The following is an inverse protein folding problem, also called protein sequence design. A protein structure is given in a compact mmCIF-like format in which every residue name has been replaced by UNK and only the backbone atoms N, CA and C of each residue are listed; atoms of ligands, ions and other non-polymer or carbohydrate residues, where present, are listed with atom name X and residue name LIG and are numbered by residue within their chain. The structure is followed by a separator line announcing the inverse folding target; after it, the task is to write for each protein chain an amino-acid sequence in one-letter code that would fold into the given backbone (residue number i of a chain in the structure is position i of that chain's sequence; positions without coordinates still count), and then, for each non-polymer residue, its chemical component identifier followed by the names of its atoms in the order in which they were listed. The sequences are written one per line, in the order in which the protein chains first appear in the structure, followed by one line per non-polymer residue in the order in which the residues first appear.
data_IF_452179160486
#
_entry.id   IF_452179160486
#
_cell.length_a   1.000
_cell.length_b   1.000
_cell.length_c   1.000
_cell.angle_alpha   90.00
_cell.angle_beta   90.00
_cell.angle_gamma   90.00
#
_symmetry.space_group_name_H-M   'P 1'
#
loop_
_entity.id
_entity.type
_entity.pdbx_description
1 polymer ?
#
# COMPACT_ATOMS: atom_id res chain seq x y z
N UNK A 1 -3.51 26.80 -11.08
CA UNK A 1 -2.66 26.22 -10.00
C UNK A 1 -1.73 26.41 -10.01
N UNK A 2 -1.30 27.27 -8.76
CA UNK A 2 0.00 27.55 -8.04
C UNK A 2 0.97 26.76 -8.29
N UNK A 3 2.97 26.51 -8.34
CA UNK A 3 3.81 26.01 -8.15
C UNK A 3 3.93 25.15 -6.99
N UNK A 4 3.40 26.18 -6.11
CA UNK A 4 3.38 25.05 -4.70
C UNK A 4 2.47 24.08 -4.57
N UNK A 5 0.85 24.51 -4.93
CA UNK A 5 0.27 23.02 -4.98
C UNK A 5 0.33 22.13 -5.52
N UNK A 6 1.27 22.45 -6.60
CA UNK A 6 1.61 21.62 -8.11
C UNK A 6 2.60 20.30 -7.50
N UNK A 7 3.33 21.05 -6.70
CA UNK A 7 4.96 20.18 -5.52
C UNK A 7 4.13 19.20 -4.86
N UNK A 8 3.14 19.55 -3.91
CA UNK A 8 2.08 18.96 -3.29
C UNK A 8 1.73 17.24 -4.28
N UNK A 9 1.22 17.85 -4.94
CA UNK A 9 -0.10 16.90 -5.42
C UNK A 9 1.17 16.03 -6.08
N UNK A 10 2.44 16.29 -6.54
CA UNK A 10 3.31 16.10 -7.22
C UNK A 10 3.95 14.78 -6.07
N UNK A 11 4.38 15.17 -4.44
CA UNK A 11 5.09 15.10 -3.65
C UNK A 11 3.99 13.58 -3.29
N UNK A 12 2.50 13.91 -3.20
CA UNK A 12 1.49 12.91 -2.59
C UNK A 12 1.92 12.14 -3.32
N UNK A 13 1.44 12.28 -5.10
CA UNK A 13 1.67 10.53 -5.79
C UNK A 13 3.05 10.33 -5.61
N UNK A 14 3.68 10.39 -5.31
CA UNK A 14 5.40 9.66 -5.00
C UNK A 14 5.36 8.59 -4.10
N UNK A 15 4.81 9.42 -2.61
CA UNK A 15 4.11 8.99 -1.68
C UNK A 15 3.31 7.68 -1.73
N UNK A 16 2.60 7.46 -2.66
CA UNK A 16 1.49 6.65 -3.06
C UNK A 16 2.28 5.32 -3.93
N UNK A 17 2.79 6.30 -4.58
CA UNK A 17 3.41 4.80 -5.82
C UNK A 17 4.40 4.02 -4.55
N UNK A 18 5.23 4.92 -4.08
CA UNK A 18 6.12 4.47 -2.72
C UNK A 18 5.38 3.08 -2.05
N UNK A 19 4.05 3.95 -1.39
CA UNK A 19 3.74 2.94 -0.30
C UNK A 19 3.18 1.70 -1.26
N UNK A 20 2.50 1.70 -2.24
CA UNK A 20 2.16 0.98 -3.12
C UNK A 20 2.95 -0.20 -3.44
N UNK A 21 4.33 0.36 -3.70
CA UNK A 21 5.54 -0.58 -4.07
C UNK A 21 5.54 -1.40 -3.06
N UNK A 22 6.02 -0.83 -1.97
CA UNK A 22 6.28 -1.54 -0.35
C UNK A 22 5.51 -2.27 0.20
N UNK A 23 4.02 -2.43 -0.49
CA UNK A 23 2.77 -3.30 0.06
C UNK A 23 3.30 -4.64 -0.80
N UNK A 24 3.07 -4.06 -2.31
CA UNK A 24 3.32 -5.38 -2.87
C UNK A 24 4.74 -6.17 -2.68
N UNK A 25 6.05 -5.49 -2.14
CA UNK A 25 7.05 -6.20 -1.64
C UNK A 25 6.80 -7.00 -0.14
N UNK A 26 6.44 -6.52 0.60
CA UNK A 26 5.88 -7.39 2.02
C UNK A 26 4.66 -8.71 1.54
N UNK A 27 4.02 -8.33 0.44
CA UNK A 27 3.10 -9.44 -0.03
C UNK A 27 3.92 -10.49 -0.89
N UNK A 28 5.04 -10.00 -1.20
CA UNK A 28 5.91 -11.22 -2.24
C UNK A 28 6.26 -12.19 -1.72
N UNK A 29 6.58 -11.55 -0.34
CA UNK A 29 7.56 -12.19 0.56
C UNK A 29 7.07 -12.81 2.03
N UNK A 30 6.14 -12.52 1.83
CA UNK A 30 5.03 -13.06 3.01
C UNK A 30 5.51 -12.21 4.27
N UNK A 31 5.84 -11.44 4.11
CA UNK A 31 6.28 -10.36 5.60
C UNK A 31 5.06 -9.93 5.98
N UNK A 32 4.80 -9.84 7.22
CA UNK A 32 3.46 -9.17 8.12
C UNK A 32 4.00 -7.85 9.06
N UNK A 33 3.76 -6.82 9.04
CA UNK A 33 4.18 -5.55 10.07
C UNK A 33 3.90 -5.78 11.30
N UNK A 34 2.64 -5.80 11.23
CA UNK A 34 2.13 -6.49 12.79
C UNK A 34 1.62 -5.04 13.29
N UNK A 35 1.32 -4.06 13.08
CA UNK A 35 1.33 -2.42 13.15
C UNK A 35 1.56 -1.39 12.47
N UNK A 36 0.51 -1.18 11.70
CA UNK A 36 0.27 -0.20 10.28
C UNK A 36 -0.28 1.00 10.81
N UNK A 37 0.31 1.07 11.84
CA UNK A 37 -0.54 2.77 12.84
C UNK A 37 -0.02 3.53 11.33
N UNK A 38 -0.38 5.01 11.08
CA UNK A 38 -0.13 6.06 10.30
C UNK A 38 1.00 6.68 10.48
N UNK A 39 1.67 6.61 11.98
CA UNK A 39 3.13 7.17 12.99
C UNK A 39 4.10 6.03 12.03
N UNK A 40 3.76 4.95 11.96
CA UNK A 40 4.81 4.02 11.25
C UNK A 40 4.54 3.49 9.93
N UNK A 41 4.30 4.64 9.26
CA UNK A 41 3.97 4.90 7.80
C UNK A 41 5.17 5.79 7.39
N UNK A 42 6.49 5.56 6.92
CA UNK A 42 7.27 6.14 6.01
C UNK A 42 6.73 7.33 4.83
N UNK A 43 7.47 8.37 5.11
CA UNK A 43 6.84 8.79 4.29
C UNK A 43 7.55 9.06 2.76
N UNK A 44 8.87 8.00 2.92
CA UNK A 44 9.49 7.38 1.66
C UNK A 44 9.51 6.13 1.15
N UNK A 45 8.26 4.56 1.85
CA UNK A 45 7.75 4.07 1.15
C UNK A 45 8.83 2.93 2.10
N UNK A 46 9.93 2.96 3.48
CA UNK A 46 10.32 2.61 3.94
C UNK A 46 9.60 1.33 4.53
N UNK A 47 9.97 0.27 4.88
CA UNK A 47 9.53 -0.41 6.39
C UNK A 47 9.96 0.28 7.77
N UNK A 48 9.49 0.35 8.54
CA UNK A 48 9.78 1.57 9.88
C UNK A 48 9.58 0.77 10.84
N UNK A 49 9.94 0.57 12.35
CA UNK A 49 9.50 0.06 13.68
C UNK A 49 8.91 -1.20 13.95
N UNK A 50 10.06 -1.67 13.16
CA UNK A 50 9.80 -3.77 13.62
C UNK A 50 9.29 -3.89 15.06
N UNK A 51 8.32 -3.94 15.58
CA UNK A 51 7.87 -4.27 16.61
C UNK A 51 7.11 -6.26 16.35
N UNK A 52 6.01 -6.29 16.19
CA UNK A 52 5.35 -7.55 16.19
C UNK A 52 5.33 -8.03 14.94
N UNK A 53 6.36 -7.94 14.09
CA UNK A 53 6.62 -8.60 12.57
C UNK A 53 6.97 -9.75 12.63
N UNK A 54 6.49 -10.33 11.28
CA UNK A 54 7.28 -11.41 11.15
C UNK A 54 6.58 -12.07 9.30
N UNK A 55 7.67 -13.52 8.96
CA UNK A 55 7.07 -13.86 8.25
C UNK A 55 5.77 -15.16 7.80
N UNK A 56 5.45 -15.36 7.36
CA UNK A 56 4.49 -16.53 7.01
C UNK A 56 5.06 -17.52 6.31
N UNK A 57 5.35 -18.71 7.65
CA UNK A 57 5.85 -20.19 7.29
C UNK A 57 5.02 -20.93 6.40
N UNK A 58 4.00 -21.51 7.08
CA UNK A 58 2.46 -21.92 6.05
C UNK A 58 1.40 -21.09 5.86
N UNK A 59 1.54 -20.74 4.33
CA UNK A 59 0.17 -19.58 3.84
C UNK A 59 -0.78 -19.74 4.59
N UNK A 60 -0.96 -19.01 5.58
CA UNK A 60 -2.40 -18.01 5.90
C UNK A 60 -2.83 -16.97 5.81
N UNK A 61 -3.86 -16.64 4.82
CA UNK A 61 -3.70 -15.13 4.38
C UNK A 61 -4.38 -14.25 5.55
N UNK A 62 -5.23 -14.69 6.63
CA UNK A 62 -5.44 -14.30 7.41
C UNK A 62 -4.22 -14.46 8.96
N UNK A 63 -3.40 -14.92 8.72
CA UNK A 63 -2.34 -14.86 9.55
C UNK A 63 -1.38 -13.24 10.36
N UNK A 64 -1.63 -12.76 11.88
CA UNK A 64 -0.74 -12.10 11.91
C UNK A 64 -0.07 -12.24 13.08
N UNK A 65 1.17 -11.95 13.28
CA UNK A 65 2.70 -11.86 14.20
C UNK A 65 1.72 -11.12 15.22
N UNK A 66 0.67 -10.12 15.62
CA UNK A 66 0.79 -9.45 16.65
C UNK A 66 -0.63 -10.00 17.46
N UNK A 67 -0.07 -10.28 18.07
CA UNK A 67 -1.30 -11.25 19.48
C UNK A 67 -2.14 -10.51 20.41
N UNK A 68 -1.56 -8.75 20.23
CA UNK A 68 -2.64 -7.71 20.70
C UNK A 68 -3.77 -7.24 19.78
N UNK A 69 -3.84 -7.74 18.32
CA UNK A 69 -4.53 -7.56 17.51
C UNK A 69 -5.16 -8.50 17.28
N UNK A 70 -5.02 -9.62 17.89
CA UNK A 70 -5.60 -11.09 17.65
C UNK A 70 -7.40 -11.35 17.79
N UNK A 71 -7.94 -10.64 17.64
CA UNK A 71 -9.68 -10.30 17.56
C UNK A 71 -9.87 -9.46 16.57
N UNK A 72 -8.96 -8.50 16.28
CA UNK A 72 -9.77 -7.64 14.84
C UNK A 72 -9.27 -7.88 13.92
N UNK A 73 -7.73 -8.65 14.05
CA UNK A 73 -6.45 -8.74 13.65
C UNK A 73 -6.58 -7.90 11.68
N UNK A 74 -6.61 -6.53 12.39
CA UNK A 74 -6.89 -5.22 11.25
C UNK A 74 -5.34 -5.42 10.58
N UNK A 75 -4.33 -5.91 10.98
CA UNK A 75 -2.70 -6.04 10.42
C UNK A 75 -2.28 -7.30 9.94
N UNK A 76 -3.51 -7.97 9.61
CA UNK A 76 -3.43 -9.60 9.10
C UNK A 76 -2.64 -9.05 7.74
N UNK A 77 -1.88 -10.31 7.02
CA UNK A 77 -1.15 -10.32 5.96
C UNK A 77 -1.99 -10.48 4.79
N UNK A 78 -3.10 -10.56 4.57
CA UNK A 78 -4.00 -9.96 3.15
C UNK A 78 -4.55 -8.44 3.38
N UNK A 79 -4.64 -8.01 4.69
CA UNK A 79 -5.01 -6.67 4.93
C UNK A 79 -4.23 -5.48 4.83
N UNK A 80 -3.20 -5.90 4.56
CA UNK A 80 -1.34 -4.89 4.60
C UNK A 80 -2.17 -4.12 3.27
N UNK A 81 -2.41 -4.12 1.95
CA UNK A 81 -2.76 -3.75 0.92
C UNK A 81 -3.96 -2.29 1.27
N UNK A 82 -5.22 -2.80 1.73
CA UNK A 82 -5.89 -1.81 1.95
C UNK A 82 -5.44 -0.90 3.45
N UNK A 83 -5.21 -1.37 4.09
CA UNK A 83 -4.65 -1.13 5.58
C UNK A 83 -3.35 0.13 5.05
N UNK A 84 -2.37 0.06 4.01
CA UNK A 84 -1.73 0.82 3.21
C UNK A 84 -2.40 1.93 2.88
N UNK A 85 -3.41 1.81 1.66
CA UNK A 85 -4.33 2.62 1.26
C UNK A 85 -5.10 3.45 2.24
N UNK A 86 -5.66 2.95 3.22
CA UNK A 86 -6.44 3.67 4.00
C UNK A 86 -5.53 5.15 4.69
N UNK A 87 -4.13 4.69 5.22
CA UNK A 87 -3.41 5.27 6.20
C UNK A 87 -2.74 6.52 4.69
N UNK A 88 -2.78 6.23 3.62
CA UNK A 88 -2.87 7.28 2.72
C UNK A 88 -4.10 8.09 2.35
N UNK A 89 -5.00 7.52 3.01
CA UNK A 89 -6.36 8.54 3.09
C UNK A 89 -6.25 9.72 4.14
N UNK A 90 -5.79 8.90 5.40
CA UNK A 90 -5.56 10.00 6.28
C UNK A 90 -4.34 11.14 6.03
N UNK A 91 -3.24 10.52 5.08
CA UNK A 91 -2.37 11.47 4.80
C UNK A 91 -3.35 12.79 3.72
N UNK A 92 -4.22 12.46 3.11
CA UNK A 92 -4.46 13.18 1.96
C UNK A 92 -5.40 14.26 3.00
N UNK A 93 -6.52 13.78 3.94
CA UNK A 93 -7.03 14.33 4.85
C UNK A 93 -6.07 15.47 6.00
N UNK A 94 -5.21 15.00 6.08
CA UNK A 94 -3.64 16.01 6.52
C UNK A 94 -3.32 17.19 5.68
N UNK A 95 -3.21 16.82 4.00
CA UNK A 95 -2.97 17.60 3.17
C UNK A 95 -3.81 18.50 2.44
N UNK A 96 -5.29 18.46 2.98
CA UNK A 96 -6.02 18.81 2.04
C UNK A 96 -5.96 20.27 2.26
N UNK A 97 -5.77 21.11 3.94
CA UNK A 97 -5.67 22.66 4.51
C UNK A 97 -5.09 22.96 2.97
N UNK A 98 -3.88 22.93 2.92
CA UNK A 98 -3.02 23.12 1.67
C UNK A 98 -3.32 23.43 0.21
N UNK A 99 -4.15 22.17 -0.09
CA UNK A 99 -4.71 21.84 -1.15
C UNK A 99 -5.86 22.67 -1.77
N UNK A 100 -6.77 22.63 -0.57
CA UNK A 100 -8.45 23.04 -1.05
C UNK A 100 -9.07 22.78 -1.82
N UNK A 101 -8.98 21.75 -2.24
CA UNK A 101 -9.69 20.77 -2.90
C UNK A 101 -9.21 18.94 -2.92
N UNK A 102 -10.55 18.55 -3.14
CA UNK A 102 -10.70 17.36 -2.88
C UNK A 102 -10.55 16.12 -3.95
N UNK A 103 -10.92 16.66 -5.58
CA UNK A 103 -10.74 15.65 -6.48
C UNK A 103 -9.29 15.59 -6.36
N UNK A 104 -8.25 16.77 -6.73
CA UNK A 104 -6.72 15.72 -7.13
C UNK A 104 -6.20 14.62 -6.08
N UNK A 105 -6.82 14.66 -4.66
CA UNK A 105 -6.20 14.43 -3.79
C UNK A 105 -6.94 13.07 -3.76
N UNK A 106 -8.37 12.53 -4.20
CA UNK A 106 -8.87 11.74 -4.43
C UNK A 106 -8.43 10.86 -5.79
N UNK A 107 -8.50 11.51 -6.40
CA UNK A 107 -7.48 11.21 -8.42
C UNK A 107 -5.88 10.26 -8.09
N UNK A 108 -5.28 10.81 -6.97
CA UNK A 108 -3.97 10.58 -6.86
C UNK A 108 -4.18 9.22 -5.69
N UNK A 109 -5.20 9.14 -4.90
CA UNK A 109 -5.41 7.80 -3.95
C UNK A 109 -6.38 6.79 -4.96
N UNK A 110 -6.96 6.68 -6.02
CA UNK A 110 -7.26 6.16 -7.05
C UNK A 110 -6.24 5.57 -8.13
N UNK A 111 -4.87 6.00 -7.80
CA UNK A 111 -3.74 5.40 -8.92
C UNK A 111 -3.10 4.43 -7.73
N UNK A 112 -3.74 4.59 -6.26
CA UNK A 112 -3.08 3.34 -5.30
C UNK A 112 -3.33 1.82 -5.95
N UNK A 113 -4.51 1.51 -6.49
CA UNK A 113 -4.91 0.06 -6.67
C UNK A 113 -4.58 -0.07 -7.83
N UNK A 114 -4.35 1.01 -8.65
CA UNK A 114 -3.69 0.35 -9.96
C UNK A 114 -2.30 0.20 -9.73
N UNK A 115 -1.44 0.76 -9.46
CA UNK A 115 0.11 0.57 -9.03
C UNK A 115 0.00 -0.31 -8.16
N UNK A 116 -0.51 -0.86 -7.34
CA UNK A 116 -0.50 -1.84 -6.65
C UNK A 116 -0.55 -2.99 -7.02
N UNK A 117 -2.03 -3.16 -7.70
CA UNK A 117 -2.29 -4.26 -8.67
C UNK A 117 -1.18 -4.99 -9.85
N UNK A 118 -0.99 -3.74 -10.35
CA UNK A 118 -0.01 -4.16 -11.26
C UNK A 118 1.39 -4.65 -10.88
N UNK A 119 1.59 -3.93 -9.92
CA UNK A 119 3.18 -4.70 -8.83
C UNK A 119 2.93 -5.83 -8.68
N UNK A 120 1.77 -6.36 -7.86
CA UNK A 120 1.58 -7.59 -7.47
C UNK A 120 1.60 -8.47 -8.41
N UNK A 121 0.81 -8.47 -9.61
CA UNK A 121 0.67 -9.25 -10.93
C UNK A 121 1.98 -9.38 -11.44
N UNK A 122 2.75 -8.25 -11.53
CA UNK A 122 4.15 -8.46 -12.43
C UNK A 122 4.79 -9.24 -11.54
N UNK A 123 4.68 -9.23 -10.11
CA UNK A 123 5.95 -9.79 -9.01
C UNK A 123 5.29 -11.61 -9.14
N UNK A 124 3.80 -11.83 -9.07
CA UNK A 124 3.45 -13.14 -9.15
C UNK A 124 3.90 -14.08 -10.67
N UNK A 125 3.70 -13.45 -11.37
CA UNK A 125 4.60 -13.76 -12.58
C UNK A 125 5.91 -13.87 -12.72
N UNK A 126 6.51 -12.72 -12.34
CA UNK A 126 8.33 -13.19 -11.96
C UNK A 126 8.29 -14.51 -11.16
N UNK A 127 7.85 -15.10 -10.10
CA UNK A 127 7.90 -16.10 -8.92
C UNK A 127 7.41 -17.18 -9.52
N UNK A 128 6.77 -16.46 -10.62
CA UNK A 128 6.00 -18.18 -11.14
C UNK A 128 7.21 -18.63 -12.40
N UNK A 129 7.78 -17.58 -12.86
CA UNK A 129 9.03 -18.01 -14.29
C UNK A 129 8.01 -17.41 -15.64
N UNK A 130 7.18 -16.68 -15.11
CA UNK A 130 6.83 -15.69 -16.76
C UNK A 130 7.13 -14.81 -16.86
N UNK A 131 7.19 -14.69 -17.93
CA UNK A 131 8.10 -13.39 -18.84
C UNK A 131 7.37 -12.63 -19.30
N UNK A 132 5.66 -12.23 -19.53
CA UNK A 132 5.04 -11.83 -20.12
C UNK A 132 3.43 -12.03 -19.52
N UNK A 133 2.94 -11.39 -19.52
CA UNK A 133 1.27 -11.28 -18.83
C UNK A 133 0.76 -10.70 -19.55
N UNK A 134 -0.01 -11.53 -20.47
CA UNK A 134 -1.23 -11.15 -21.39
C UNK A 134 -2.50 -10.94 -21.10
N UNK A 135 -3.13 -10.04 -21.41
CA UNK A 135 -4.01 -9.33 -20.25
C UNK A 135 -5.61 -9.45 -20.89
N UNK A 136 -5.93 -11.09 -21.10
CA UNK A 136 -7.08 -10.84 -22.17
C UNK A 136 -8.14 -9.92 -21.81
N UNK A 137 -8.66 -8.90 -22.57
CA UNK A 137 -9.81 -8.59 -22.39
C UNK A 137 -10.84 -9.65 -21.73
N UNK A 138 -11.69 -9.69 -20.89
CA UNK A 138 -12.81 -10.32 -20.30
C UNK A 138 -13.95 -9.53 -21.12
N UNK A 139 -14.20 -9.54 -22.07
CA UNK A 139 -15.91 -8.69 -22.38
C UNK A 139 -16.79 -9.38 -21.34
N UNK A 140 -17.38 -8.56 -20.15
CA UNK A 140 -18.37 -9.17 -19.60
C UNK A 140 -19.07 -7.70 -19.45
#
# INVERSE_FOLDING_TARGET
MTIHLRNILIFFKEVISSTAVLMAHWQRVGFVHGVMNTDNMSIHGLTIDYGPYGWIDDFDPDWTPNTTDRHQRRYRFRNQPAVGHWNLAQLANAIYPVVGNVEPLQEALDEYEEIFARRWSDMVAAKLGLVEIVQTHRNE
#
